data_IF_808265046234
#
_entry.id   IF_808265046234
#
_cell.length_a   1.000
_cell.length_b   1.000
_cell.length_c   1.000
_cell.angle_alpha   90.00
_cell.angle_beta   90.00
_cell.angle_gamma   90.00
#
_symmetry.space_group_name_H-M   'P 1'
#
loop_
_entity.id
_entity.type
_entity.pdbx_description
1 polymer ?
#
# COMPACT_ATOMS: atom_id res chain seq x y z
N UNK A 1 -13.55 12.85 21.25
CA UNK A 1 -12.22 12.09 20.95
C UNK A 1 -11.47 11.17 19.80
N UNK A 2 -11.35 9.91 20.56
CA UNK A 2 -11.18 9.11 19.25
C UNK A 2 -11.80 9.25 18.13
N UNK A 3 -13.54 8.76 18.27
CA UNK A 3 -14.05 9.13 17.06
C UNK A 3 -13.86 10.20 16.29
N UNK A 4 -13.80 11.36 16.91
CA UNK A 4 -13.36 12.52 16.52
C UNK A 4 -12.36 12.13 15.56
N UNK A 5 -10.83 11.89 15.68
CA UNK A 5 -9.93 12.03 14.95
C UNK A 5 -9.85 11.37 14.01
N UNK A 6 -11.05 9.95 13.64
CA UNK A 6 -11.15 9.04 13.61
C UNK A 6 -11.94 9.74 11.81
N UNK A 7 -13.37 10.35 12.48
CA UNK A 7 -14.22 11.11 11.67
C UNK A 7 -13.21 12.27 10.65
N UNK A 8 -12.64 12.49 11.29
CA UNK A 8 -11.52 13.90 10.87
C UNK A 8 -10.66 13.20 9.67
N UNK A 9 -10.10 12.08 10.03
CA UNK A 9 -9.05 11.30 9.24
C UNK A 9 -9.93 10.94 7.67
N UNK A 10 -11.09 10.12 8.03
CA UNK A 10 -12.30 10.27 6.90
C UNK A 10 -12.67 11.16 5.89
N UNK A 11 -12.75 12.11 6.64
CA UNK A 11 -13.40 13.41 6.03
C UNK A 11 -11.88 14.66 5.63
N UNK A 12 -10.92 14.27 5.99
CA UNK A 12 -10.27 15.14 6.26
C UNK A 12 -9.80 15.78 4.39
N UNK A 13 -9.99 15.22 3.84
CA UNK A 13 -9.46 15.63 2.16
C UNK A 13 -10.18 15.42 0.79
N UNK A 14 -10.72 16.21 0.51
CA UNK A 14 -11.47 16.01 -0.88
C UNK A 14 -10.83 14.98 -2.18
N UNK A 15 -9.44 15.72 -2.14
CA UNK A 15 -8.71 14.79 -2.78
C UNK A 15 -8.73 13.40 -2.37
N UNK A 16 -8.67 12.90 -1.38
CA UNK A 16 -9.35 11.10 -1.20
C UNK A 16 -10.45 10.82 -1.96
N UNK A 17 -11.41 11.60 -1.90
CA UNK A 17 -12.64 11.41 -2.75
C UNK A 17 -12.60 11.02 -4.79
N UNK A 18 -11.20 12.09 -4.95
CA UNK A 18 -11.31 12.20 -6.06
C UNK A 18 -10.29 11.18 -6.67
N UNK A 19 -9.39 10.66 -5.73
CA UNK A 19 -8.70 9.36 -5.75
C UNK A 19 -9.31 7.96 -6.14
N UNK A 20 -10.30 7.91 -4.66
CA UNK A 20 -11.08 7.01 -5.14
C UNK A 20 -11.69 6.86 -6.31
N UNK A 21 -12.38 7.94 -6.95
CA UNK A 21 -13.13 7.87 -7.84
C UNK A 21 -11.89 7.48 -9.43
N UNK A 22 -10.81 8.05 -9.51
CA UNK A 22 -10.38 7.92 -10.51
C UNK A 22 -9.65 6.72 -10.79
N UNK A 23 -9.35 5.58 -9.09
CA UNK A 23 -8.87 4.27 -8.99
C UNK A 23 -10.02 3.52 -9.43
N UNK A 24 -11.18 4.01 -9.48
CA UNK A 24 -12.33 3.36 -9.57
C UNK A 24 -12.34 3.11 -11.58
N UNK A 25 -12.56 4.43 -11.71
CA UNK A 25 -12.24 4.41 -13.25
C UNK A 25 -11.04 3.72 -14.08
N UNK A 26 -9.78 3.67 -13.09
CA UNK A 26 -8.42 2.71 -14.36
C UNK A 26 -8.83 1.57 -13.97
N UNK A 27 -10.06 1.66 -12.66
CA UNK A 27 -10.05 -0.16 -12.66
C UNK A 27 -10.89 -1.04 -13.93
N UNK A 28 -12.39 0.12 -14.07
CA UNK A 28 -12.96 -0.23 -15.10
C UNK A 28 -12.18 -0.23 -16.60
N UNK A 29 -11.82 0.59 -17.13
CA UNK A 29 -10.74 1.39 -17.83
C UNK A 29 -9.97 -0.20 -18.37
N UNK A 30 -9.17 -0.36 -16.71
CA UNK A 30 -8.30 -1.85 -17.47
C UNK A 30 -9.28 -2.88 -17.72
N UNK A 31 -10.48 -3.36 -16.73
CA UNK A 31 -10.91 -4.58 -16.92
C UNK A 31 -11.58 -4.23 -18.27
N UNK A 32 -12.46 -3.49 -18.51
CA UNK A 32 -12.99 -3.00 -20.17
C UNK A 32 -11.93 -3.61 -21.05
N UNK A 33 -10.68 -3.13 -21.07
CA UNK A 33 -8.95 -3.02 -22.25
C UNK A 33 -8.93 -3.93 -22.46
N UNK A 34 -8.46 -5.07 -21.06
CA UNK A 34 -7.82 -6.46 -20.88
C UNK A 34 -9.04 -7.48 -21.95
N UNK A 35 -10.71 -7.34 -21.01
CA UNK A 35 -11.61 -8.23 -21.41
C UNK A 35 -11.96 -8.29 -23.04
N UNK A 36 -11.70 -7.01 -23.52
CA UNK A 36 -11.97 -6.71 -25.14
C UNK A 36 -10.46 -7.48 -26.17
N UNK A 37 -9.29 -7.23 -25.33
CA UNK A 37 -8.34 -7.56 -26.49
C UNK A 37 -7.88 -9.31 -25.75
N UNK A 38 -8.57 -9.88 -24.63
CA UNK A 38 -8.26 -11.41 -24.03
C UNK A 38 -9.37 -12.27 -24.82
N UNK A 39 -9.41 -12.89 -25.84
CA UNK A 39 -9.43 -13.97 -26.38
C UNK A 39 -8.11 -14.67 -26.44
N UNK A 40 -7.23 -14.51 -25.95
CA UNK A 40 -5.65 -15.22 -25.97
C UNK A 40 -4.53 -14.31 -24.99
N UNK A 41 -5.09 -13.95 -24.11
CA UNK A 41 -4.04 -12.95 -23.15
C UNK A 41 -4.05 -14.07 -21.79
N UNK A 42 -2.86 -14.78 -21.52
CA UNK A 42 -2.89 -15.73 -20.07
C UNK A 42 -3.46 -14.57 -19.13
N UNK A 43 -4.40 -15.10 -18.03
CA UNK A 43 -4.77 -14.67 -16.62
C UNK A 43 -3.49 -13.90 -16.18
N UNK A 44 -2.33 -14.73 -15.65
CA UNK A 44 -1.28 -13.87 -14.68
C UNK A 44 -1.26 -12.84 -15.17
N UNK A 45 -1.05 -12.03 -15.52
CA UNK A 45 -0.80 -10.95 -15.63
C UNK A 45 -1.31 -9.67 -15.77
N UNK A 46 -2.96 -10.12 -15.24
CA UNK A 46 -3.96 -9.27 -14.53
C UNK A 46 -3.89 -9.08 -13.33
N UNK A 47 -3.71 -10.35 -12.24
CA UNK A 47 -4.20 -9.93 -11.30
C UNK A 47 -2.64 -9.53 -10.75
N UNK A 48 -1.43 -9.53 -11.30
CA UNK A 48 -0.08 -8.86 -10.79
C UNK A 48 -0.33 -7.09 -10.91
N UNK A 49 -1.28 -6.71 -11.83
CA UNK A 49 -1.00 -5.22 -12.03
C UNK A 49 -2.29 -4.74 -11.08
N UNK A 50 -3.01 -5.11 -11.00
CA UNK A 50 -4.53 -5.11 -9.98
C UNK A 50 -3.50 -5.18 -8.27
N UNK A 51 -2.89 -5.84 -8.28
CA UNK A 51 -2.18 -6.11 -6.91
C UNK A 51 -1.03 -5.25 -6.82
N UNK A 52 0.09 -4.96 -7.64
CA UNK A 52 1.03 -3.76 -7.34
C UNK A 52 -0.37 -2.25 -7.30
N UNK A 53 -1.41 -1.83 -8.62
CA UNK A 53 -1.66 -0.84 -8.10
C UNK A 53 -2.69 -0.42 -7.05
N UNK A 54 -3.18 -1.89 -6.46
CA UNK A 54 -4.54 -1.57 -5.58
C UNK A 54 -3.46 -1.73 -4.56
N UNK A 55 -3.20 -2.81 -3.96
CA UNK A 55 -2.46 -3.34 -2.94
C UNK A 55 -1.15 -2.34 -1.96
N UNK A 56 -0.57 -1.82 -3.14
CA UNK A 56 0.77 -1.27 -2.90
C UNK A 56 0.34 0.11 -2.77
N UNK A 57 -0.17 0.52 -4.63
CA UNK A 57 0.54 2.41 -4.59
C UNK A 57 -0.84 2.87 -4.23
N UNK A 58 -2.44 2.30 -4.14
CA UNK A 58 -3.28 2.53 -3.42
C UNK A 58 -3.17 3.31 -2.15
N UNK A 59 -3.01 2.53 -1.22
CA UNK A 59 -2.47 2.84 0.52
C UNK A 59 -1.43 3.85 0.48
N UNK A 60 -0.87 4.21 -0.10
CA UNK A 60 0.42 4.83 -0.81
C UNK A 60 -0.11 6.41 -0.41
N UNK A 61 -0.78 6.52 -1.63
CA UNK A 61 -1.66 7.47 -1.86
C UNK A 61 -2.46 7.88 -0.98
N UNK A 62 -3.25 6.97 -0.34
CA UNK A 62 -4.14 7.59 0.93
C UNK A 62 -3.48 7.64 1.97
N UNK A 63 -2.10 7.54 1.81
CA UNK A 63 -1.14 7.96 3.34
C UNK A 63 -0.40 9.37 2.98
N UNK A 64 -0.76 9.95 1.53
CA UNK A 64 0.05 11.25 1.18
C UNK A 64 0.03 12.33 2.64
N UNK A 65 0.65 12.58 3.05
CA UNK A 65 0.80 14.30 4.14
C UNK A 65 0.04 13.97 5.07
N UNK A 66 0.23 12.43 5.58
CA UNK A 66 -1.01 12.11 6.92
C UNK A 66 -0.60 12.56 8.19
N UNK A 67 0.87 13.13 8.26
CA UNK A 67 1.51 13.43 9.31
C UNK A 67 2.06 14.98 8.75
N UNK A 68 2.90 14.48 7.58
CA UNK A 68 3.64 16.11 7.26
C UNK A 68 2.66 17.23 6.64
N UNK A 69 1.24 16.92 6.68
CA UNK A 69 0.74 17.87 6.31
C UNK A 69 -0.10 18.95 7.55
N UNK A 70 -0.12 18.01 8.46
CA UNK A 70 -0.52 18.82 10.14
C UNK A 70 0.91 19.19 10.63
N UNK A 71 1.68 18.29 10.55
CA UNK A 71 3.32 19.68 11.06
C UNK A 71 3.35 20.64 9.91
N UNK A 72 3.22 20.21 8.81
CA UNK A 72 3.88 21.75 7.97
C UNK A 72 2.71 22.99 7.77
N UNK A 73 1.40 22.57 8.58
CA UNK A 73 0.53 23.53 9.19
C UNK A 73 0.31 23.80 10.31
N UNK A 74 1.21 23.68 10.81
CA UNK A 74 1.47 23.73 12.60
C UNK A 74 0.47 23.23 13.58
N UNK A 75 -0.52 22.29 12.62
CA UNK A 75 -2.24 21.55 13.25
C UNK A 75 -1.52 20.62 14.26
N UNK A 76 -0.21 19.92 13.97
CA UNK A 76 0.45 19.19 15.15
C UNK A 76 0.38 19.58 16.61
N UNK A 77 0.58 20.86 16.83
CA UNK A 77 1.08 21.46 17.99
C UNK A 77 -0.73 21.58 18.87
N UNK A 78 -1.75 22.10 18.12
CA UNK A 78 -3.44 21.63 18.45
C UNK A 78 -3.47 20.35 18.77
N UNK A 79 -2.77 19.04 18.44
CA UNK A 79 -3.47 18.20 18.41
C UNK A 79 -2.61 17.39 19.58
N UNK A 80 -1.39 17.79 19.60
CA UNK A 80 -0.22 17.75 21.11
C UNK A 80 -0.64 18.25 22.46
N UNK A 81 -1.72 19.19 22.49
CA UNK A 81 -2.33 19.63 23.60
C UNK A 81 -3.42 19.25 24.10
N UNK A 82 -4.17 18.08 23.08
CA UNK A 82 -4.87 17.16 23.48
C UNK A 82 -4.84 15.95 24.49
N UNK A 83 -5.73 15.15 25.13
CA UNK A 83 -5.11 14.30 26.47
C UNK A 83 -5.11 13.30 25.57
N UNK A 84 -4.13 13.23 24.25
CA UNK A 84 -3.65 12.00 23.27
C UNK A 84 -2.44 11.79 22.98
N UNK A 85 -2.04 10.56 24.03
CA UNK A 85 -0.11 10.17 23.61
C UNK A 85 -0.25 10.03 22.27
N UNK A 86 1.13 10.54 21.69
CA UNK A 86 1.65 10.99 19.91
C UNK A 86 0.89 8.99 19.04
N UNK A 87 1.60 8.34 20.07
CA UNK A 87 1.42 7.16 19.32
C UNK A 87 0.13 6.40 19.27
N UNK A 88 -0.65 6.73 19.96
CA UNK A 88 -2.25 6.58 20.09
C UNK A 88 -2.78 7.30 18.80
N UNK A 89 -2.38 8.38 18.31
CA UNK A 89 -2.55 9.55 17.18
C UNK A 89 -2.33 8.85 16.09
N UNK A 90 -0.98 8.33 16.56
CA UNK A 90 -0.27 7.49 14.98
C UNK A 90 -1.27 6.48 14.38
N UNK A 91 -1.57 5.49 15.32
CA UNK A 91 -2.29 4.33 15.08
C UNK A 91 -4.02 4.57 14.52
N UNK A 92 -4.29 5.42 14.96
CA UNK A 92 -5.84 5.82 14.69
C UNK A 92 -6.46 6.43 13.60
N UNK A 93 -5.25 7.15 13.21
CA UNK A 93 -4.86 7.76 11.81
C UNK A 93 -4.26 7.12 10.65
N UNK A 94 -3.35 6.17 10.52
CA UNK A 94 -3.21 4.98 9.71
C UNK A 94 -4.22 3.78 9.83
N UNK A 95 -4.68 3.55 10.92
CA UNK A 95 -6.10 2.80 10.75
C UNK A 95 -7.36 3.20 10.06
N UNK A 96 -7.72 5.31 10.39
CA UNK A 96 -8.71 5.67 9.73
C UNK A 96 -8.73 5.39 8.17
N UNK A 97 -7.34 5.66 7.72
CA UNK A 97 -6.95 5.07 6.73
C UNK A 97 -7.05 3.71 5.58
N UNK A 98 -6.82 3.32 6.96
CA UNK A 98 -7.14 1.44 6.05
C UNK A 98 -8.38 1.29 6.59
N UNK A 99 -9.39 1.91 7.00
CA UNK A 99 -10.32 1.32 7.00
C UNK A 99 -10.94 2.43 5.57
N UNK A 100 -10.61 3.01 4.97
CA UNK A 100 -10.80 3.88 3.62
C UNK A 100 -10.53 2.47 2.63
N UNK A 101 -9.06 2.21 2.74
CA UNK A 101 -8.86 1.25 2.12
C UNK A 101 -9.48 -0.13 1.66
N UNK A 102 -9.93 -0.50 2.86
CA UNK A 102 -10.77 -1.69 2.97
C UNK A 102 -12.40 -1.37 2.31
N UNK A 103 -12.59 0.02 2.79
CA UNK A 103 -13.93 0.04 1.54
C UNK A 103 -13.40 -0.19 0.09
N UNK A 104 -12.82 0.99 0.02
CA UNK A 104 -12.16 0.68 -1.67
C UNK A 104 -12.23 -0.45 -2.18
N UNK A 105 -11.25 -1.43 -1.33
CA UNK A 105 -10.79 -2.77 -2.18
C UNK A 105 -12.51 -3.87 -2.36
N UNK A 106 -13.09 -3.45 -1.07
CA UNK A 106 -14.31 -4.14 -1.22
C UNK A 106 -15.38 -3.54 -2.30
N UNK A 107 -15.69 -2.33 -2.40
CA UNK A 107 -16.30 -1.83 -3.66
C UNK A 107 -15.79 -2.19 -4.94
N UNK A 108 -14.36 -2.04 -4.94
CA UNK A 108 -13.71 -2.63 -6.35
C UNK A 108 -13.89 -4.29 -6.66
N UNK A 109 -13.87 -4.80 -5.59
CA UNK A 109 -13.68 -6.37 -5.64
C UNK A 109 -15.03 -6.72 -6.35
N UNK A 110 -15.99 -6.10 -5.14
CA UNK A 110 -17.71 -6.00 -5.96
C UNK A 110 -17.71 -6.06 -7.08
N UNK A 111 -17.63 -4.51 -7.71
CA UNK A 111 -17.53 -3.91 -9.03
C UNK A 111 -16.73 -5.23 -9.88
N UNK A 112 -16.17 -5.94 -9.79
CA UNK A 112 -14.73 -6.49 -10.73
C UNK A 112 -16.29 -7.95 -10.57
N UNK A 113 -16.57 -8.14 -9.60
CA UNK A 113 -16.77 -9.45 -9.32
C UNK A 113 -18.13 -9.36 -10.29
N UNK A 114 -18.78 -8.97 -10.39
CA UNK A 114 -20.15 -8.30 -10.47
C UNK A 114 -20.25 -8.20 -12.02
N UNK A 115 -18.78 -7.41 -12.59
CA UNK A 115 -19.02 -7.09 -14.27
C UNK A 115 -18.38 -8.57 -14.14
N UNK A 116 -17.98 -9.57 -13.91
CA UNK A 116 -16.81 -10.89 -14.65
C UNK A 116 -18.41 -11.81 -14.48
N UNK A 117 -19.53 -12.03 -13.36
CA UNK A 117 -20.58 -12.98 -13.16
C UNK A 117 -20.90 -12.54 -14.22
N UNK A 118 -21.81 -10.80 -14.92
CA UNK A 118 -22.19 -10.93 -16.00
C UNK A 118 -21.59 -11.29 -17.52
N UNK A 119 -20.66 -10.87 -17.40
CA UNK A 119 -19.58 -11.23 -18.93
C UNK A 119 -19.10 -12.53 -19.01
N UNK A 120 -19.47 -13.70 -18.03
CA UNK A 120 -19.27 -15.17 -18.27
C UNK A 120 -18.01 -15.74 -18.42
N UNK A 121 -16.78 -14.54 -17.75
CA UNK A 121 -15.42 -14.46 -18.07
C UNK A 121 -14.53 -15.63 -16.68
N UNK A 122 -14.12 -17.00 -16.93
CA UNK A 122 -13.77 -18.13 -16.24
C UNK A 122 -12.57 -16.98 -15.40
N UNK A 123 -12.08 -16.04 -15.81
CA UNK A 123 -11.18 -15.04 -15.09
C UNK A 123 -11.15 -14.76 -13.71
N UNK A 124 -12.17 -14.83 -13.45
CA UNK A 124 -12.91 -14.57 -11.80
C UNK A 124 -11.49 -15.22 -10.15
N UNK A 125 -11.34 -16.25 -10.92
CA UNK A 125 -10.51 -17.19 -10.14
C UNK A 125 -9.88 -17.33 -9.39
N UNK A 126 -8.73 -16.26 -9.34
CA UNK A 126 -7.73 -15.01 -8.80
C UNK A 126 -8.20 -14.15 -7.61
N UNK A 127 -9.74 -13.57 -7.90
CA UNK A 127 -10.51 -12.40 -7.09
C UNK A 127 -9.77 -12.21 -5.98
N UNK A 128 -10.34 -13.49 -4.97
CA UNK A 128 -10.55 -13.73 -4.01
C UNK A 128 -9.15 -13.70 -3.61
N UNK A 129 -8.12 -14.48 -3.57
CA UNK A 129 -6.44 -14.14 -3.04
C UNK A 129 -5.89 -13.01 -3.34
N UNK A 130 -6.62 -12.33 -4.88
CA UNK A 130 -6.00 -10.71 -4.78
C UNK A 130 -6.43 -9.75 -3.82
N UNK A 131 -7.71 -10.09 -3.48
CA UNK A 131 -8.57 -9.01 -2.25
C UNK A 131 -7.69 -9.23 -1.00
N UNK A 132 -7.88 -10.47 -0.57
CA UNK A 132 -6.81 -11.04 0.63
C UNK A 132 -5.64 -10.30 0.91
N UNK A 133 -4.92 -10.54 -0.67
CA UNK A 133 -3.07 -10.05 -0.64
C UNK A 133 -3.37 -8.73 -0.39
N UNK A 134 -4.29 -7.91 -0.80
CA UNK A 134 -3.92 -6.31 -0.93
C UNK A 134 -4.71 -6.11 0.19
N UNK A 135 -5.46 -6.45 1.17
CA UNK A 135 -5.66 -6.24 2.55
C UNK A 135 -4.52 -6.57 3.53
N UNK A 136 -3.60 -7.72 3.08
CA UNK A 136 -2.63 -7.84 3.86
C UNK A 136 -1.57 -7.09 3.81
N UNK A 137 -1.04 -6.47 2.71
CA UNK A 137 0.10 -5.83 2.03
C UNK A 137 -0.15 -4.25 2.60
N UNK A 138 -1.82 -3.53 2.08
CA UNK A 138 -1.77 -2.40 2.64
C UNK A 138 -1.36 -1.50 3.55
N UNK A 139 -1.73 -2.61 5.16
CA UNK A 139 -0.95 -1.66 6.62
C UNK A 139 0.64 -1.60 6.43
N UNK A 140 1.34 -2.19 5.81
CA UNK A 140 2.90 -2.22 5.83
C UNK A 140 3.21 -0.82 5.24
N UNK A 141 2.62 -0.91 4.45
CA UNK A 141 2.76 0.50 2.83
C UNK A 141 2.02 1.67 3.65
N UNK A 142 1.13 1.67 4.15
CA UNK A 142 0.45 2.95 5.04
C UNK A 142 1.35 3.40 6.21
N UNK A 143 1.89 2.12 7.23
CA UNK A 143 2.53 2.15 8.46
C UNK A 143 4.24 2.89 7.83
N UNK A 144 4.59 2.34 6.91
CA UNK A 144 5.61 2.88 6.40
C UNK A 144 5.70 4.34 5.81
N UNK A 145 4.53 4.49 5.06
CA UNK A 145 4.20 5.90 4.11
C UNK A 145 4.00 6.96 5.22
N UNK A 146 3.44 6.39 6.46
CA UNK A 146 2.83 7.45 7.51
C UNK A 146 4.15 7.59 8.19
N UNK A 147 5.20 6.70 8.17
CA UNK A 147 6.61 7.02 8.66
C UNK A 147 7.63 7.74 8.39
N UNK A 148 7.56 7.92 6.67
CA UNK A 148 8.31 8.50 6.32
C UNK A 148 7.25 10.01 6.43
N UNK A 149 6.28 9.98 6.36
CA UNK A 149 5.86 11.64 6.32
C UNK A 149 5.85 12.26 7.72
N UNK A 150 6.60 11.27 8.61
CA UNK A 150 6.76 12.42 9.67
C UNK A 150 8.12 12.88 9.80
N UNK A 151 9.16 12.34 8.80
CA UNK A 151 10.63 14.02 8.40
C UNK A 151 10.62 14.23 7.53
N UNK A 152 10.38 13.38 6.18
CA UNK A 152 9.91 14.73 4.80
C UNK A 152 8.90 15.35 5.02
N UNK A 153 9.64 16.68 4.20
CA UNK A 153 8.22 17.54 3.64
C UNK A 153 7.00 17.42 2.94
N UNK A 154 5.56 17.83 3.20
CA UNK A 154 4.36 17.36 2.63
C UNK A 154 4.10 16.54 1.80
N UNK A 155 5.29 17.16 0.22
CA UNK A 155 4.54 16.80 -1.09
C UNK A 155 5.74 16.19 -1.42
N UNK A 156 6.82 15.70 -0.74
CA UNK A 156 7.79 14.80 -1.21
C UNK A 156 7.75 13.14 -0.55
N UNK A 157 7.03 13.05 0.03
CA UNK A 157 6.76 11.96 1.04
C UNK A 157 6.03 10.57 0.16
N UNK A 158 5.22 11.66 -0.67
CA UNK A 158 4.29 10.62 -1.80
C UNK A 158 5.40 9.67 -2.42
N UNK A 159 5.88 10.58 -3.61
CA UNK A 159 7.14 10.54 -4.73
C UNK A 159 8.07 9.70 -3.86
N UNK A 160 8.80 10.03 -2.92
CA UNK A 160 9.47 8.98 -2.16
C UNK A 160 9.25 7.85 -1.89
N UNK A 161 8.27 7.69 -1.47
CA UNK A 161 7.41 5.76 -1.31
C UNK A 161 7.22 5.94 -2.58
N UNK A 162 6.60 6.19 -3.03
CA UNK A 162 6.18 5.75 -4.73
C UNK A 162 6.90 5.85 -5.53
N UNK A 163 7.99 6.49 -5.87
CA UNK A 163 8.92 6.58 -6.48
C UNK A 163 10.20 5.34 -5.90
N UNK A 164 10.17 5.11 -4.95
CA UNK A 164 11.42 4.30 -4.11
C UNK A 164 10.16 2.52 -4.51
N UNK A 165 9.33 2.74 -4.39
CA UNK A 165 8.19 1.23 -4.49
C UNK A 165 8.41 1.06 -6.19
N UNK A 166 8.27 1.96 -6.98
CA UNK A 166 8.30 1.19 -8.38
C UNK A 166 9.81 1.44 -8.54
N UNK A 167 10.90 1.99 -8.05
CA UNK A 167 12.45 1.27 -8.19
C UNK A 167 13.03 0.26 -7.35
N UNK A 168 12.23 -0.11 -6.42
CA UNK A 168 12.61 -1.53 -5.64
C UNK A 168 11.76 -2.53 -6.86
N UNK A 169 10.30 -2.39 -7.23
CA UNK A 169 9.93 -3.15 -8.25
C UNK A 169 10.98 -3.68 -9.26
N UNK A 170 11.10 -2.36 -9.85
CA UNK A 170 12.08 -2.60 -11.38
C UNK A 170 13.19 -3.49 -11.31
N UNK A 171 13.93 -2.81 -9.78
CA UNK A 171 15.08 -3.90 -9.96
C UNK A 171 14.66 -4.87 -9.61
N UNK A 172 13.55 -5.68 -8.71
CA UNK A 172 13.09 -7.04 -8.36
C UNK A 172 13.10 -7.82 -9.71
N UNK A 173 12.82 -7.33 -10.93
CA UNK A 173 11.77 -7.49 -12.00
C UNK A 173 13.19 -7.68 -12.99
N UNK A 174 14.14 -7.01 -12.96
CA UNK A 174 15.43 -6.90 -13.08
C UNK A 174 16.78 -7.74 -13.03
N UNK A 175 16.59 -7.96 -11.66
CA UNK A 175 17.57 -8.68 -10.99
C UNK A 175 18.12 -10.16 -11.65
N UNK A 176 17.01 -10.78 -12.66
CA UNK A 176 17.42 -12.18 -12.84
C UNK A 176 18.54 -11.82 -14.45
N UNK A 177 17.72 -10.46 -14.98
CA UNK A 177 18.05 -9.87 -16.74
C UNK A 177 19.92 -9.26 -15.76
N UNK A 178 19.99 -8.53 -15.03
CA UNK A 178 21.24 -8.08 -14.74
C UNK A 178 22.29 -9.32 -14.15
N UNK A 179 21.61 -9.90 -13.05
CA UNK A 179 22.77 -11.34 -12.67
C UNK A 179 22.93 -12.28 -13.86
N UNK A 180 21.96 -11.97 -15.27
CA UNK A 180 22.48 -12.82 -16.46
C UNK A 180 23.62 -12.20 -17.08
N UNK A 181 23.34 -10.73 -17.15
CA UNK A 181 24.38 -10.00 -18.10
C UNK A 181 25.60 -9.81 -17.18
N UNK A 182 25.35 -9.69 -15.87
CA UNK A 182 27.06 -9.61 -15.24
C UNK A 182 27.45 -10.93 -14.24
N UNK A 183 27.14 -12.09 -15.11
CA UNK A 183 27.78 -13.32 -14.59
C UNK A 183 27.83 -13.79 -13.26
N UNK A 184 26.85 -12.97 -12.39
CA UNK A 184 26.83 -13.04 -10.80
C UNK A 184 25.35 -13.76 -10.66
N UNK A 185 25.56 -15.23 -10.58
CA UNK A 185 23.94 -15.59 -10.32
C UNK A 185 23.58 -15.47 -9.00
N UNK A 186 24.93 -15.58 -7.68
CA UNK A 186 24.61 -15.15 -6.47
C UNK A 186 24.48 -13.88 -6.34
N UNK A 187 24.57 -13.07 -6.91
CA UNK A 187 23.82 -11.76 -6.68
C UNK A 187 22.57 -11.73 -7.23
N UNK A 188 21.55 -12.41 -7.83
CA UNK A 188 20.25 -12.86 -8.26
C UNK A 188 19.83 -13.25 -6.95
N UNK A 189 20.26 -14.13 -6.30
CA UNK A 189 19.69 -14.64 -5.76
C UNK A 189 19.69 -14.25 -4.13
N UNK A 190 20.39 -13.26 -3.91
CA UNK A 190 20.76 -12.25 -2.69
C UNK A 190 19.64 -10.99 -2.94
N UNK A 191 19.48 -10.06 -4.67
CA UNK A 191 18.39 -9.27 -4.33
C UNK A 191 17.19 -10.10 -4.64
N UNK A 192 17.03 -11.35 -4.89
CA UNK A 192 15.57 -11.90 -4.69
C UNK A 192 15.21 -12.00 -3.44
N UNK A 193 16.08 -12.15 -2.48
CA UNK A 193 16.34 -12.69 -1.14
C UNK A 193 15.75 -10.90 -0.18
N UNK A 194 16.57 -10.29 -0.49
CA UNK A 194 16.57 -8.69 -0.39
C UNK A 194 14.93 -8.38 -0.55
N UNK A 195 14.35 -8.55 -1.73
CA UNK A 195 13.30 -8.44 -1.94
C UNK A 195 12.15 -8.76 -1.66
N UNK A 196 12.17 -10.14 -1.30
CA UNK A 196 11.12 -11.04 -0.63
C UNK A 196 10.91 -10.19 0.66
N UNK A 197 11.81 -10.12 1.58
CA UNK A 197 12.31 -9.59 2.56
C UNK A 197 12.10 -8.40 3.06
N UNK A 198 12.98 -7.76 2.74
CA UNK A 198 13.33 -6.72 3.59
C UNK A 198 12.68 -5.34 2.96
N UNK A 199 11.40 -5.48 2.20
CA UNK A 199 10.17 -4.00 1.65
C UNK A 199 8.77 -5.09 2.09
N UNK A 200 7.60 -4.21 2.46
CA UNK A 200 6.36 -5.21 2.64
C UNK A 200 6.71 -6.23 1.12
N UNK A 201 6.28 -7.40 1.58
CA UNK A 201 6.60 -8.56 1.02
C UNK A 201 5.25 -8.78 -0.63
N UNK A 202 5.60 -7.85 -1.27
CA UNK A 202 4.69 -8.01 -2.53
C UNK A 202 5.10 -8.78 -2.94
N UNK A 203 6.54 -9.51 -3.47
CA UNK A 203 6.50 -10.95 -4.24
C UNK A 203 6.06 -12.10 -3.55
N UNK A 204 5.62 -12.12 -1.89
CA UNK A 204 5.34 -13.69 -1.32
C UNK A 204 3.99 -13.68 -1.46
N UNK A 205 3.42 -11.97 -1.26
CA UNK A 205 1.93 -11.80 -1.32
C UNK A 205 1.32 -11.83 -2.84
N UNK A 206 1.77 -11.43 -4.23
CA UNK A 206 1.71 -11.87 -5.27
C UNK A 206 1.47 -13.23 -5.62
N UNK A 207 2.74 -13.98 -5.41
CA UNK A 207 2.51 -15.88 -5.51
C UNK A 207 1.42 -16.26 -4.66
N UNK A 208 1.55 -16.05 -3.47
CA UNK A 208 -0.02 -16.50 -3.16
C UNK A 208 -1.28 -15.97 -4.07
N UNK A 209 -1.62 -14.81 -4.33
CA UNK A 209 -2.52 -14.14 -4.96
C UNK A 209 -2.71 -15.23 -6.57
N UNK A 210 -1.68 -15.47 -6.59
CA UNK A 210 -1.35 -15.88 -8.50
C UNK A 210 -1.67 -17.33 -8.53
N UNK A 211 -0.84 -18.11 -7.38
CA UNK A 211 -0.47 -19.65 -7.58
C UNK A 211 -1.14 -20.15 -6.41
N UNK A 212 -1.14 -21.81 -6.78
CA UNK A 212 -1.06 -22.57 -5.52
C UNK A 212 -0.33 -22.69 -4.59
N UNK A 213 0.13 -22.51 -3.38
CA UNK A 213 1.57 -21.75 -2.74
C UNK A 213 0.79 -23.35 -1.47
N UNK A 214 2.23 -23.43 -0.66
CA UNK A 214 2.65 -24.05 0.25
C UNK A 214 2.40 -23.53 1.45
N UNK A 215 1.31 -24.25 2.45
CA UNK A 215 1.10 -23.87 3.78
C UNK A 215 2.13 -22.59 4.54
N UNK A 216 3.52 -23.39 4.56
CA UNK A 216 4.69 -22.77 4.79
C UNK A 216 4.57 -21.42 4.33
N UNK A 217 4.57 -21.18 2.94
CA UNK A 217 4.70 -20.21 1.99
C UNK A 217 3.88 -18.85 2.43
N UNK A 218 2.54 -19.82 2.65
CA UNK A 218 1.52 -18.74 2.92
C UNK A 218 1.09 -18.41 4.41
N UNK A 219 1.77 -19.06 5.08
CA UNK A 219 2.03 -18.58 6.18
C UNK A 219 3.07 -17.25 6.30
N UNK A 220 3.78 -17.96 6.35
CA UNK A 220 5.25 -16.47 5.88
C UNK A 220 4.78 -15.47 4.93
N UNK A 221 3.91 -15.31 4.11
CA UNK A 221 3.40 -14.35 3.08
C UNK A 221 2.64 -13.40 3.91
N UNK A 222 2.00 -14.19 5.02
CA UNK A 222 0.63 -13.21 6.10
C UNK A 222 1.77 -12.44 7.24
N UNK A 223 2.64 -13.54 8.09
CA UNK A 223 3.21 -13.07 9.02
C UNK A 223 4.24 -11.61 8.76
N UNK A 224 4.74 -11.85 7.39
CA UNK A 224 5.65 -11.08 7.38
C UNK A 224 5.40 -9.49 7.03
N UNK A 225 4.28 -9.18 6.37
CA UNK A 225 3.33 -8.13 6.04
C UNK A 225 3.49 -7.27 7.38
N UNK A 226 2.63 -8.37 8.45
CA UNK A 226 2.53 -7.87 10.10
C UNK A 226 3.26 -7.40 10.68
N UNK A 227 5.27 -8.38 10.38
CA UNK A 227 5.81 -7.76 10.97
C UNK A 227 6.46 -6.46 11.19
N UNK A 228 6.50 -6.47 9.27
CA UNK A 228 6.85 -4.98 8.99
C UNK A 228 6.16 -3.99 9.35
N UNK A 229 4.82 -3.91 9.46
CA UNK A 229 3.55 -2.95 9.83
C UNK A 229 3.96 -2.64 11.45
N UNK A 230 4.32 -3.57 12.07
CA UNK A 230 4.33 -3.61 13.20
C UNK A 230 5.85 -2.42 13.31
N UNK A 231 6.74 -3.03 13.12
CA UNK A 231 8.12 -2.29 13.05
C UNK A 231 8.42 -1.06 12.54
N UNK A 232 7.71 -0.86 11.27
CA UNK A 232 7.11 0.19 10.59
C UNK A 232 6.65 1.56 11.73
N UNK A 233 5.55 0.89 12.25
CA UNK A 233 4.49 2.00 13.55
C UNK A 233 5.01 2.20 14.43
N UNK A 234 6.10 1.24 14.29
CA UNK A 234 7.29 1.39 16.06
C UNK A 234 8.03 2.51 15.91
N UNK A 235 8.87 2.26 14.79
CA UNK A 235 9.65 3.40 14.32
C UNK A 235 9.16 4.77 14.11
N UNK A 236 8.23 5.05 13.52
CA UNK A 236 7.24 5.99 12.92
C UNK A 236 6.72 6.87 14.90
N UNK A 237 6.16 5.89 15.64
CA UNK A 237 5.69 6.60 16.95
C UNK A 237 7.28 6.69 17.87
N UNK A 238 8.18 6.35 17.74
CA UNK A 238 9.59 6.59 17.78
C UNK A 238 10.10 7.90 17.40
N UNK A 239 10.01 8.23 16.39
CA UNK A 239 10.25 9.39 15.52
C UNK A 239 9.47 10.91 15.86
N UNK A 240 8.40 10.25 16.08
CA UNK A 240 6.76 11.32 16.27
C UNK A 240 7.11 12.09 17.51
N UNK A 241 7.57 11.00 18.91
CA UNK A 241 7.58 11.12 20.14
C UNK A 241 8.94 11.94 20.22
N UNK A 242 10.10 11.62 19.64
CA UNK A 242 11.29 12.80 19.58
C UNK A 242 11.27 14.22 19.08
N UNK A 243 10.36 14.08 18.45
CA UNK A 243 10.45 15.74 17.67
C UNK A 243 9.86 16.53 18.11
N UNK A 244 10.69 17.68 18.47
CA UNK A 244 10.08 18.78 18.77
C UNK A 244 9.18 19.60 17.96
N UNK A 245 8.16 20.01 18.45
CA UNK A 245 7.47 20.78 17.33
C UNK A 245 7.58 22.17 17.48
N UNK A 246 8.37 23.00 17.45
CA UNK A 246 8.56 24.86 17.12
C UNK A 246 7.53 25.25 16.58
N UNK A 247 6.93 26.18 16.59
CA UNK A 247 6.08 27.14 16.05
C UNK A 247 7.17 28.01 15.21
N UNK A 248 7.30 27.42 13.61
CA UNK A 248 7.54 28.65 12.91
C UNK A 248 7.20 29.62 12.67
N UNK A 249 7.50 31.02 13.05
CA UNK A 249 6.89 32.08 12.93
C UNK A 249 7.14 33.11 11.90
N UNK A 250 6.62 32.46 10.39
CA UNK A 250 6.54 33.14 9.29
C UNK A 250 5.40 34.14 9.71
#
# INVERSE_FOLDING_TARGET
>A
MILEILKETLMRRRAVRRLHLAYLGVYAVVYIALSAVSSSVDPPQWGMWLFAWSGCAFPVLLTVGLFGGDIASGRMMQLVTKPISLGTLYLFRVFGVYIQCVIHLSICYGSIFLVSAWTNTATAGNLGPWFVASLLIAPAWMTLSATVSTFVSRDFNVAVVFIGAIATFMVLQSADVVGAIMGFPAMSKAVETIGIYAVPSVVLLCRLAMRPCAATEGFVAVIHPMVMTVLYAAIGIGILNQREFMRERE
#
